data_IF_298412173740
#
_entry.id   IF_298412173740
#
_cell.length_a   1.000
_cell.length_b   1.000
_cell.length_c   1.000
_cell.angle_alpha   90.00
_cell.angle_beta   90.00
_cell.angle_gamma   90.00
#
_symmetry.space_group_name_H-M   'P 1'
#
loop_
_entity.id
_entity.type
_entity.pdbx_description
1 polymer ?
#
# COMPACT_ATOMS: atom_id res chain seq x y z
N UNK A 1 -6.63 -25.10 -68.02
CA UNK A 1 -5.55 -24.13 -67.76
C UNK A 1 -5.43 -23.22 -67.44
N UNK A 2 -5.42 -23.00 -66.25
CA UNK A 2 -5.17 -21.21 -65.46
C UNK A 2 -6.29 -20.96 -65.50
N UNK A 3 -6.50 -20.80 -64.05
CA UNK A 3 -6.18 -19.93 -62.83
C UNK A 3 -7.27 -18.27 -62.61
N UNK A 4 -7.66 -18.42 -61.58
CA UNK A 4 -7.50 -17.88 -60.52
C UNK A 4 -7.37 -16.07 -60.38
N UNK A 5 -8.55 -15.14 -60.35
CA UNK A 5 -9.37 -14.89 -58.38
C UNK A 5 -9.91 -14.14 -58.44
N UNK A 6 -11.07 -14.85 -57.49
CA UNK A 6 -11.99 -13.27 -57.04
C UNK A 6 -11.02 -12.17 -55.90
N UNK A 7 -11.39 -11.30 -55.94
CA UNK A 7 -10.84 -10.33 -54.75
C UNK A 7 -11.93 -10.38 -53.59
N UNK A 8 -11.32 -10.53 -52.20
CA UNK A 8 -11.62 -10.85 -50.90
C UNK A 8 -11.01 -9.53 -50.90
N UNK A 9 -12.44 -8.46 -49.78
CA UNK A 9 -12.14 -7.09 -49.44
C UNK A 9 -11.72 -7.81 -47.88
N UNK A 10 -10.44 -7.06 -46.89
CA UNK A 10 -10.51 -7.09 -45.38
C UNK A 10 -10.28 -6.17 -45.07
N UNK A 11 -10.80 -5.17 -44.49
CA UNK A 11 -10.28 -3.91 -44.16
C UNK A 11 -9.15 -4.09 -42.76
N UNK A 12 -7.97 -3.38 -43.35
CA UNK A 12 -7.39 -3.60 -42.08
C UNK A 12 -7.23 -2.47 -41.15
N UNK A 13 -7.41 -3.19 -39.84
CA UNK A 13 -7.25 -1.76 -38.89
C UNK A 13 -5.88 -1.95 -38.09
N UNK A 14 -5.27 -0.50 -38.87
CA UNK A 14 -3.96 -0.65 -38.35
C UNK A 14 -3.97 -0.27 -36.91
N UNK A 15 -3.70 -1.02 -35.52
CA UNK A 15 -3.18 -0.82 -34.07
C UNK A 15 -1.75 -0.13 -34.61
N UNK A 16 -1.78 1.12 -34.23
CA UNK A 16 -0.19 1.75 -33.82
C UNK A 16 -0.05 1.61 -32.32
N UNK A 17 0.87 0.61 -32.45
CA UNK A 17 1.41 0.23 -31.26
C UNK A 17 2.43 1.91 -31.06
N UNK A 18 1.92 2.23 -29.46
CA UNK A 18 3.23 3.10 -29.23
C UNK A 18 4.40 2.67 -29.18
N UNK A 19 5.27 3.53 -29.79
CA UNK A 19 6.40 3.64 -30.10
C UNK A 19 7.34 4.14 -28.76
N UNK A 20 7.41 3.26 -27.50
CA UNK A 20 8.24 4.05 -26.80
C UNK A 20 9.57 4.56 -26.71
N UNK A 21 10.00 5.93 -26.50
CA UNK A 21 10.74 6.31 -26.45
C UNK A 21 12.33 5.90 -25.87
N UNK A 22 13.41 6.16 -26.06
CA UNK A 22 14.22 5.43 -25.36
C UNK A 22 14.72 6.17 -23.70
N UNK A 23 14.55 7.88 -23.90
CA UNK A 23 14.21 8.24 -22.17
C UNK A 23 13.40 7.53 -21.75
N UNK A 24 11.86 7.14 -22.13
CA UNK A 24 11.22 6.28 -21.37
C UNK A 24 11.44 5.40 -20.32
N UNK A 25 12.36 3.92 -21.68
CA UNK A 25 12.86 3.05 -21.05
C UNK A 25 14.09 3.51 -19.82
N UNK A 26 15.06 4.77 -20.04
CA UNK A 26 15.89 5.13 -19.43
C UNK A 26 15.15 5.26 -17.73
N UNK A 27 14.30 6.32 -18.26
CA UNK A 27 14.08 6.52 -16.77
C UNK A 27 12.98 5.50 -15.75
N UNK A 28 12.74 4.59 -16.55
CA UNK A 28 11.94 3.43 -15.97
C UNK A 28 12.78 2.33 -15.39
N UNK A 29 14.16 2.71 -16.26
CA UNK A 29 15.44 1.55 -15.71
C UNK A 29 15.97 1.99 -14.62
N UNK A 30 16.26 3.47 -14.04
CA UNK A 30 16.47 3.78 -13.17
C UNK A 30 15.67 4.02 -11.96
N UNK A 31 14.33 4.27 -12.26
CA UNK A 31 13.04 3.83 -11.24
C UNK A 31 13.09 2.44 -10.52
N UNK A 32 13.55 1.38 -11.28
CA UNK A 32 13.59 -0.34 -10.65
C UNK A 32 14.77 0.08 -9.66
N UNK A 33 15.82 0.92 -9.98
CA UNK A 33 17.08 0.58 -9.04
C UNK A 33 16.56 0.82 -7.38
N UNK A 34 15.70 1.37 -7.27
CA UNK A 34 15.40 1.98 -5.55
C UNK A 34 14.16 1.20 -4.99
N UNK A 35 13.79 0.03 -5.67
CA UNK A 35 12.81 -1.13 -5.59
C UNK A 35 13.57 -2.63 -5.11
N UNK A 36 13.29 -3.00 -3.81
CA UNK A 36 14.14 -4.42 -4.34
C UNK A 36 12.87 -5.73 -4.68
N UNK A 37 13.71 -6.20 -5.39
CA UNK A 37 12.88 -7.39 -5.90
C UNK A 37 12.03 -8.65 -4.76
N UNK A 38 10.63 -8.74 -5.37
CA UNK A 38 9.64 -9.56 -4.22
C UNK A 38 10.30 -10.56 -3.74
N UNK A 39 11.39 -11.26 -4.28
CA UNK A 39 11.63 -12.50 -3.93
C UNK A 39 13.25 -12.20 -2.85
N UNK A 40 13.27 -10.72 -2.46
CA UNK A 40 14.86 -10.64 -1.95
C UNK A 40 13.95 -10.09 -0.44
N UNK A 41 12.84 -9.50 -0.32
CA UNK A 41 12.04 -8.81 0.78
C UNK A 41 11.85 -9.60 1.02
N UNK A 42 11.60 -9.71 2.96
CA UNK A 42 11.15 -10.68 3.86
C UNK A 42 9.85 -9.73 3.96
N UNK A 43 8.11 -10.27 4.54
CA UNK A 43 7.40 -9.71 4.38
C UNK A 43 6.57 -10.56 5.40
N UNK A 44 6.35 -9.71 6.75
CA UNK A 44 5.18 -10.11 8.01
C UNK A 44 4.17 -10.09 7.41
N UNK A 45 3.46 -10.99 7.90
CA UNK A 45 2.19 -11.03 7.89
C UNK A 45 1.22 -11.26 9.27
N UNK A 46 0.51 -10.49 9.75
CA UNK A 46 -0.13 -10.73 10.92
C UNK A 46 -1.72 -10.61 10.62
N UNK A 47 -2.13 -11.61 11.11
CA UNK A 47 -4.04 -10.95 11.83
C UNK A 47 -3.76 -10.80 13.11
N UNK A 48 -4.69 -9.72 13.54
CA UNK A 48 -5.03 -8.87 14.54
C UNK A 48 -6.72 -9.39 14.86
N UNK A 49 -6.51 -9.76 16.28
CA UNK A 49 -8.05 -10.48 16.67
C UNK A 49 -9.39 -8.89 16.38
N UNK A 50 -10.33 -8.23 16.90
CA UNK A 50 -11.20 -7.50 16.67
C UNK A 50 -10.77 -7.27 18.76
N UNK A 51 -10.62 -6.25 18.18
CA UNK A 51 -10.72 -5.48 20.23
C UNK A 51 -11.73 -4.16 20.25
N UNK A 52 -12.65 -4.47 21.00
CA UNK A 52 -13.90 -3.47 21.30
C UNK A 52 -14.34 -3.19 20.21
N UNK A 53 -14.16 -1.80 19.54
CA UNK A 53 -15.28 -1.27 19.00
C UNK A 53 -14.10 -1.28 17.22
N UNK A 54 -12.71 -1.72 17.66
CA UNK A 54 -11.82 -1.48 16.67
C UNK A 54 -11.93 -3.12 15.88
N UNK A 55 -12.53 -3.24 14.63
CA UNK A 55 -12.85 -4.53 14.01
C UNK A 55 -11.09 -5.18 13.43
N UNK A 56 -10.15 -4.39 13.76
CA UNK A 56 -8.89 -5.00 13.01
C UNK A 56 -8.94 -6.06 11.96
N UNK A 57 -8.16 -6.98 11.36
CA UNK A 57 -8.35 -7.49 10.43
C UNK A 57 -9.51 -8.72 10.16
N UNK A 58 -10.08 -8.71 11.72
CA UNK A 58 -11.09 -10.34 11.80
C UNK A 58 -12.69 -9.72 11.20
N UNK A 59 -12.88 -8.15 10.21
CA UNK A 59 -13.38 -8.07 9.68
C UNK A 59 -13.43 -8.49 8.30
N UNK A 60 -12.37 -8.60 7.83
CA UNK A 60 -12.13 -8.54 6.16
C UNK A 60 -11.37 -9.97 6.23
N UNK A 61 -10.60 -10.60 6.97
CA UNK A 61 -9.77 -11.75 7.32
C UNK A 61 -8.77 -10.65 6.22
N UNK A 62 -8.19 -9.90 5.96
CA UNK A 62 -6.92 -9.40 5.21
C UNK A 62 -6.15 -8.99 6.15
N UNK A 63 -4.81 -9.47 6.21
CA UNK A 63 -3.72 -9.38 7.10
C UNK A 63 -3.12 -7.83 7.25
N UNK A 64 -2.64 -7.49 8.21
CA UNK A 64 -2.01 -6.34 7.91
C UNK A 64 -0.74 -6.65 7.51
N UNK A 65 0.01 -6.33 6.30
CA UNK A 65 1.05 -6.33 5.96
C UNK A 65 2.87 -5.42 6.32
N UNK A 66 4.37 -6.02 6.55
CA UNK A 66 5.16 -4.94 6.41
C UNK A 66 6.07 -5.38 5.36
N UNK A 67 6.20 -5.03 4.32
CA UNK A 67 7.79 -5.26 3.30
C UNK A 67 8.84 -5.13 3.81
N UNK A 68 9.50 -5.49 4.65
CA UNK A 68 10.58 -4.86 5.06
C UNK A 68 11.93 -4.85 4.40
N UNK A 69 12.54 -3.51 4.38
CA UNK A 69 13.51 -2.46 3.12
C UNK A 69 13.35 -2.77 2.12
N UNK A 70 11.89 -2.90 1.65
CA UNK A 70 11.37 -2.90 0.09
C UNK A 70 11.90 -2.13 -0.91
N UNK A 71 12.62 -1.35 -0.15
CA UNK A 71 12.72 0.27 -1.34
C UNK A 71 13.97 1.23 -0.34
N UNK A 72 14.60 2.01 -1.34
CA UNK A 72 15.42 3.28 -0.98
C UNK A 72 15.45 4.34 -1.52
N UNK A 73 14.50 4.76 -1.22
CA UNK A 73 13.97 6.14 -1.74
C UNK A 73 13.50 7.14 -1.31
N UNK A 74 13.58 8.52 -1.66
CA UNK A 74 13.48 9.66 -1.29
C UNK A 74 12.03 9.29 -1.51
N UNK A 75 10.94 10.80 -0.69
CA UNK A 75 10.04 10.78 -0.44
C UNK A 75 9.39 10.77 -1.94
N UNK A 76 9.60 12.27 -2.26
CA UNK A 76 9.37 12.20 -3.81
C UNK A 76 9.42 11.07 -4.79
N UNK A 77 10.62 10.74 -5.00
CA UNK A 77 10.70 9.00 -5.89
C UNK A 77 9.45 7.79 -5.58
N UNK A 78 9.91 7.56 -4.27
CA UNK A 78 7.96 6.56 -3.64
C UNK A 78 7.17 6.94 -4.21
N UNK A 79 6.61 8.62 -3.79
CA UNK A 79 5.36 9.08 -4.56
C UNK A 79 5.43 8.86 -6.15
N UNK A 80 6.44 9.21 -6.81
CA UNK A 80 6.37 8.92 -8.35
C UNK A 80 5.95 7.16 -8.58
N UNK A 81 6.50 5.97 -8.08
CA UNK A 81 6.35 4.90 -7.98
C UNK A 81 5.11 4.60 -7.66
N UNK A 82 4.41 5.07 -6.82
CA UNK A 82 3.17 4.93 -6.72
C UNK A 82 1.99 5.09 -7.47
N UNK A 83 2.27 6.58 -8.71
CA UNK A 83 1.64 6.77 -9.49
C UNK A 83 1.94 6.17 -10.70
N UNK A 84 2.76 5.59 -10.78
CA UNK A 84 3.26 4.82 -11.71
C UNK A 84 2.72 2.93 -11.79
N UNK A 85 2.65 2.89 -10.61
CA UNK A 85 1.96 1.26 -10.37
C UNK A 85 0.46 1.46 -10.39
N UNK A 86 0.05 2.90 -10.11
CA UNK A 86 -1.02 3.22 -10.15
C UNK A 86 -2.57 2.53 -8.87
N UNK A 87 -1.98 2.09 -8.54
CA UNK A 87 -2.78 1.14 -7.21
C UNK A 87 -3.34 1.75 -6.09
N UNK A 88 -2.79 2.99 -5.93
CA UNK A 88 -2.70 3.91 -4.82
C UNK A 88 -2.35 5.42 -5.33
N UNK A 89 -3.08 6.39 -4.67
CA UNK A 89 -2.67 7.73 -4.97
C UNK A 89 -2.23 8.48 -3.26
N UNK A 90 -0.76 8.42 -3.36
CA UNK A 90 0.14 9.24 -2.48
C UNK A 90 -0.62 10.58 -2.53
N UNK A 91 -0.62 10.85 -0.89
CA UNK A 91 -1.46 12.45 -0.32
C UNK A 91 -0.28 13.05 0.68
N UNK A 92 0.90 12.79 1.30
CA UNK A 92 1.73 13.59 2.35
C UNK A 92 2.52 12.71 2.66
N UNK A 93 3.75 13.95 3.71
CA UNK A 93 4.36 13.14 3.99
C UNK A 93 5.00 13.69 5.26
N UNK A 94 4.11 12.73 6.14
CA UNK A 94 4.50 13.12 7.65
C UNK A 94 4.60 11.57 8.67
N UNK A 95 4.47 12.06 10.03
CA UNK A 95 5.23 10.80 11.44
C UNK A 95 3.53 10.25 11.26
N UNK A 96 3.23 9.50 11.95
CA UNK A 96 2.14 8.42 12.81
C UNK A 96 1.71 9.19 13.39
N UNK A 97 0.40 9.11 13.48
CA UNK A 97 -0.82 9.89 15.16
C UNK A 97 0.00 9.19 16.17
N UNK A 98 0.36 9.86 17.53
CA UNK A 98 0.53 8.87 18.48
C UNK A 98 -0.98 8.56 19.46
N UNK A 99 -2.60 9.19 19.10
CA UNK A 99 -3.40 8.41 19.20
C UNK A 99 -3.93 7.23 18.52
N UNK A 100 -4.36 6.02 19.19
CA UNK A 100 -4.95 4.75 18.22
C UNK A 100 -6.38 5.51 17.27
N UNK A 101 -6.11 5.63 15.71
CA UNK A 101 -7.21 5.49 15.14
C UNK A 101 -7.03 4.12 13.83
N UNK A 102 -8.49 4.40 13.12
CA UNK A 102 -8.46 3.22 12.01
C UNK A 102 -9.51 4.37 10.71
N UNK A 103 -9.23 3.23 9.76
CA UNK A 103 -9.90 4.01 8.70
C UNK A 103 -11.55 2.58 8.43
N UNK A 104 -12.44 3.67 8.41
CA UNK A 104 -13.56 2.54 7.78
C UNK A 104 -14.17 2.46 5.93
N UNK A 105 -13.29 3.75 5.92
CA UNK A 105 -13.49 4.16 4.17
C UNK A 105 -12.61 3.23 3.14
N UNK A 106 -11.27 2.78 3.72
CA UNK A 106 -10.35 2.63 2.73
C UNK A 106 -9.27 1.78 3.83
N UNK A 107 -8.03 1.25 2.96
CA UNK A 107 -7.12 0.59 2.83
C UNK A 107 -6.18 1.71 2.85
N UNK A 108 -4.93 1.23 4.12
CA UNK A 108 -3.89 2.60 3.53
C UNK A 108 -2.60 2.11 3.72
N UNK A 109 -1.90 2.68 2.86
CA UNK A 109 -0.23 2.50 2.12
C UNK A 109 0.45 3.28 3.02
N UNK A 110 1.48 2.67 3.13
CA UNK A 110 2.73 3.73 4.26
C UNK A 110 3.91 3.38 4.01
N UNK A 111 5.35 4.31 2.86
CA UNK A 111 6.31 3.86 2.64
C UNK A 111 6.90 4.69 4.23
N UNK A 112 7.91 4.32 4.52
CA UNK A 112 8.54 4.98 5.88
C UNK A 112 10.00 5.33 4.72
N UNK A 113 9.87 6.62 4.75
CA UNK A 113 11.26 7.23 4.16
C UNK A 113 12.12 8.31 5.20
N UNK A 114 12.40 8.49 6.21
CA UNK A 114 12.94 8.42 7.11
C UNK A 114 12.77 7.92 8.25
N UNK A 115 13.77 7.80 9.17
CA UNK A 115 13.87 7.71 10.66
C UNK A 115 13.51 5.77 11.19
N UNK A 116 13.43 5.98 12.27
CA UNK A 116 12.64 4.57 12.44
C UNK A 116 11.71 5.11 13.90
N UNK A 117 10.29 3.72 13.64
CA UNK A 117 9.24 4.31 15.27
C UNK A 117 9.04 3.11 15.49
N UNK A 118 8.54 2.98 16.54
CA UNK A 118 7.45 1.79 17.32
C UNK A 118 6.17 2.08 16.94
N UNK A 119 5.76 1.52 16.44
CA UNK A 119 4.51 1.48 15.72
C UNK A 119 3.77 0.18 16.89
N UNK A 120 2.18 0.46 16.99
CA UNK A 120 1.08 -0.67 17.31
C UNK A 120 -0.27 -0.74 16.37
N UNK A 121 -0.03 -1.55 16.34
CA UNK A 121 -1.45 -2.27 15.70
C UNK A 121 -2.40 -2.92 16.33
N UNK A 122 -3.20 -2.67 16.06
CA UNK A 122 -4.70 -3.30 16.63
C UNK A 122 -5.36 -2.86 17.90
N UNK A 123 -5.00 -1.78 18.58
CA UNK A 123 -5.09 -0.87 19.28
C UNK A 123 -4.44 -0.70 20.86
N UNK A 124 -4.02 -0.66 22.23
CA UNK A 124 -3.21 -0.68 23.08
C UNK A 124 -3.99 -1.41 24.01
N UNK A 125 -5.18 -1.64 24.12
CA UNK A 125 -5.66 -2.74 25.07
C UNK A 125 -6.10 -3.65 24.87
N UNK A 126 -5.77 -4.48 23.25
CA UNK A 126 -5.80 -5.66 22.87
C UNK A 126 -4.27 -6.36 23.14
N UNK A 127 -5.01 -7.54 23.75
CA UNK A 127 -3.61 -8.90 24.12
C UNK A 127 -3.19 -8.98 22.39
N UNK A 128 -4.17 -9.03 21.59
CA UNK A 128 -3.84 -9.68 20.39
C UNK A 128 -3.28 -8.62 19.62
N UNK A 129 -2.59 -7.50 20.13
CA UNK A 129 -1.89 -6.39 19.44
C UNK A 129 -0.81 -6.74 18.90
N UNK A 130 -0.39 -5.90 17.88
CA UNK A 130 1.44 -6.14 17.24
C UNK A 130 1.96 -5.04 17.40
N UNK A 131 2.89 -4.73 18.39
CA UNK A 131 4.02 -4.02 18.28
C UNK A 131 5.60 -4.49 17.62
N UNK A 132 5.77 -3.87 16.72
CA UNK A 132 6.61 -3.83 16.10
C UNK A 132 7.86 -1.79 15.90
N UNK A 133 9.11 -2.61 15.53
CA UNK A 133 10.02 -1.36 15.17
C UNK A 133 9.31 -1.67 13.13
N UNK A 134 9.38 -0.52 12.66
CA UNK A 134 9.25 0.18 11.21
C UNK A 134 10.99 0.99 10.97
N UNK A 135 11.23 0.73 9.45
CA UNK A 135 12.37 1.76 10.10
C UNK A 135 12.39 2.31 8.09
N UNK A 136 13.21 3.23 7.77
CA UNK A 136 13.47 3.53 6.09
C UNK A 136 13.87 2.42 5.10
N UNK A 137 12.73 2.46 4.63
CA UNK A 137 12.32 1.48 3.53
C UNK A 137 11.82 0.38 3.38
N UNK A 138 10.97 0.34 4.70
CA UNK A 138 9.95 -0.05 4.67
C UNK A 138 8.28 -0.02 4.18
N UNK A 139 7.92 -0.72 4.30
CA UNK A 139 6.38 -0.47 3.21
C UNK A 139 4.89 -1.42 4.01
N UNK A 140 4.41 -0.51 4.28
CA UNK A 140 3.09 -1.27 5.49
C UNK A 140 1.93 -1.09 4.86
N UNK A 141 1.35 -2.22 4.53
CA UNK A 141 -0.34 -2.14 4.07
C UNK A 141 -1.07 -2.48 5.14
N UNK A 142 -1.85 -1.46 5.93
CA UNK A 142 -3.13 -1.36 6.92
C UNK A 142 -4.23 -2.07 6.17
N UNK A 143 -4.88 -3.08 6.29
CA UNK A 143 -6.00 -2.97 6.40
C UNK A 143 -6.96 -1.93 6.84
N UNK A 144 -8.47 -1.55 6.22
CA UNK A 144 -9.49 -1.00 7.15
C UNK A 144 -10.07 -1.25 8.13
N UNK A 145 -10.05 -1.33 9.39
CA UNK A 145 -10.58 -1.25 10.19
C UNK A 145 -9.10 -1.83 11.45
N UNK A 146 -7.97 -1.79 11.36
CA UNK A 146 -6.97 -2.31 11.92
C UNK A 146 -6.40 -0.78 12.71
N UNK A 147 -6.67 -0.77 13.89
CA UNK A 147 -6.10 0.39 15.55
C UNK A 147 -4.34 0.62 14.75
N UNK A 148 -4.27 1.79 14.24
CA UNK A 148 -2.56 1.83 14.52
C UNK A 148 -2.78 3.33 15.50
N UNK A 149 -1.09 3.21 15.49
CA UNK A 149 -0.41 4.52 16.25
C UNK A 149 0.90 3.97 16.82
N UNK A 150 1.51 5.43 16.52
CA UNK A 150 3.00 6.07 17.40
C UNK A 150 2.94 5.41 18.21
N UNK A 151 3.90 4.71 19.07
CA UNK A 151 4.47 4.87 20.60
C UNK A 151 5.63 5.32 20.62
N UNK A 152 6.37 5.50 20.04
CA UNK A 152 7.98 6.28 20.10
C UNK A 152 8.78 5.84 18.96
N UNK A 153 9.62 7.68 19.05
CA UNK A 153 10.76 7.06 18.15
C UNK A 153 12.30 7.08 18.28
N UNK A 154 12.97 5.69 17.99
CA UNK A 154 14.00 5.71 19.19
C UNK A 154 15.46 6.13 18.43
N UNK A 155 15.46 6.53 17.73
CA UNK A 155 16.49 7.13 16.85
C UNK A 155 16.62 8.36 16.26
N UNK A 156 15.92 9.38 17.16
CA UNK A 156 16.22 10.62 16.92
C UNK A 156 17.37 11.71 15.93
N UNK A 157 18.71 11.11 16.63
CA UNK A 157 19.94 11.20 15.73
C UNK A 157 20.38 11.32 14.37
N UNK A 158 18.89 10.16 14.13
CA UNK A 158 19.45 9.64 12.79
C UNK A 158 18.06 10.16 11.77
N UNK A 159 17.73 10.99 12.40
CA UNK A 159 16.17 11.72 11.33
C UNK A 159 14.84 11.58 12.11
N UNK A 160 14.30 11.92 12.02
CA UNK A 160 12.78 12.10 12.54
C UNK A 160 12.05 11.09 11.63
N UNK A 161 11.19 10.30 12.10
CA UNK A 161 9.94 9.56 11.51
C UNK A 161 9.37 9.97 10.37
N UNK A 162 9.42 9.57 9.31
CA UNK A 162 8.57 10.45 8.53
C UNK A 162 8.02 8.97 6.99
N UNK A 163 7.04 9.08 7.06
CA UNK A 163 6.20 8.37 5.81
C UNK A 163 5.81 9.19 4.54
N UNK A 164 5.64 8.00 3.95
CA UNK A 164 4.60 8.94 2.41
C UNK A 164 2.95 7.87 2.81
N UNK A 165 2.40 8.81 3.14
CA UNK A 165 0.99 7.80 3.05
C UNK A 165 0.15 7.93 1.53
N UNK A 166 -0.38 7.14 1.62
CA UNK A 166 -1.16 6.54 0.04
C UNK A 166 -2.32 5.74 0.44
N UNK A 167 -3.57 6.25 -0.67
CA UNK A 167 -4.73 4.97 -0.67
C UNK A 167 -4.90 4.36 -1.79
N UNK A 168 -6.17 3.44 -1.65
CA UNK A 168 -6.54 3.80 -3.06
C UNK A 168 -7.34 4.70 -3.93
N UNK A 169 -7.30 4.75 -5.48
CA UNK A 169 -7.36 5.25 -6.16
C UNK A 169 -9.43 5.95 -5.72
N UNK A 170 -9.12 6.67 -5.70
CA UNK A 170 -10.71 7.31 -5.69
C UNK A 170 -11.59 7.26 -4.55
N UNK A 171 -10.60 6.87 -3.17
CA UNK A 171 -10.72 6.63 -1.67
C UNK A 171 -10.56 7.71 -0.97
N UNK A 172 -11.62 7.89 -0.06
CA UNK A 172 -11.28 9.52 1.13
C UNK A 172 -11.09 8.36 2.60
N UNK A 173 -10.12 8.94 2.99
CA UNK A 173 -9.98 8.38 4.86
C UNK A 173 -10.77 9.29 5.67
N UNK A 174 -11.39 8.08 6.52
CA UNK A 174 -12.08 8.92 7.74
C UNK A 174 -10.76 8.73 9.20
N UNK A 175 -11.82 8.97 10.34
CA UNK A 175 -10.66 9.40 11.43
C UNK A 175 -11.95 8.56 12.19
N UNK A 176 -11.70 7.05 12.75
CA UNK A 176 -12.37 6.20 13.75
C UNK A 176 -11.41 6.30 15.00
N UNK A 177 -11.71 6.27 15.94
CA UNK A 177 -11.42 5.67 17.56
C UNK A 177 -11.90 4.90 18.35
N UNK A 178 -12.23 4.07 17.74
CA UNK A 178 -12.88 2.91 18.09
C UNK A 178 -14.01 3.30 19.80
N UNK A 179 -15.16 4.27 19.12
CA UNK A 179 -16.07 4.79 20.43
C UNK A 179 -17.06 3.80 19.64
N UNK A 180 -18.03 3.77 20.86
CA UNK A 180 -19.50 3.97 20.91
C UNK A 180 -20.13 4.46 19.40
N UNK A 181 -20.58 4.56 18.54
CA UNK A 181 -21.25 4.58 17.31
C UNK A 181 -20.30 4.97 15.88
N UNK A 182 -18.71 4.37 16.21
CA UNK A 182 -18.23 3.64 15.16
C UNK A 182 -18.65 2.29 14.50
N UNK A 183 -19.29 1.74 14.97
CA UNK A 183 -19.85 0.29 14.30
C UNK A 183 -20.66 0.38 13.42
N UNK A 184 -21.60 1.56 13.04
CA UNK A 184 -22.40 1.74 12.02
C UNK A 184 -21.23 1.80 10.44
N UNK A 185 -20.01 2.67 10.71
CA UNK A 185 -19.16 2.84 10.13
C UNK A 185 -18.13 1.53 9.74
N UNK A 186 -18.21 1.06 10.49
CA UNK A 186 -16.95 -1.02 10.36
C UNK A 186 -18.06 -1.30 9.28
N UNK A 187 -19.50 -1.29 9.57
CA UNK A 187 -20.15 -2.25 8.42
C UNK A 187 -19.74 -1.85 6.91
N UNK A 188 -19.23 -0.65 6.50
CA UNK A 188 -18.73 -0.11 5.23
C UNK A 188 -17.45 -1.33 5.11
N UNK A 189 -16.90 -1.38 6.08
CA UNK A 189 -15.54 -2.13 5.63
C UNK A 189 -15.69 -3.74 5.04
N UNK A 190 -16.58 -4.63 5.24
CA UNK A 190 -16.99 -5.87 4.32
C UNK A 190 -17.13 -5.74 3.32
N UNK A 191 -17.74 -4.05 2.81
CA UNK A 191 -17.76 -3.53 1.46
C UNK A 191 -16.43 -4.19 0.47
N UNK A 192 -15.57 -3.00 1.26
CA UNK A 192 -14.13 -2.74 0.39
C UNK A 192 -13.70 -3.95 -0.13
N UNK A 193 -13.53 -3.69 -1.48
CA UNK A 193 -12.64 -4.58 -2.69
C UNK A 193 -11.00 -4.61 -1.84
N UNK A 194 -10.43 -5.77 -1.84
CA UNK A 194 -8.68 -5.57 -1.63
C UNK A 194 -8.23 -4.98 -2.97
N UNK A 195 -6.78 -5.12 -3.16
CA UNK A 195 -6.00 -4.13 -4.09
C UNK A 195 -6.28 -5.19 -5.18
N UNK A 196 -6.21 -4.44 -6.41
CA UNK A 196 -6.36 -4.94 -8.15
C UNK A 196 -5.01 -5.28 -8.22
N UNK A 197 -4.10 -4.89 -7.98
CA UNK A 197 -2.26 -4.57 -7.68
C UNK A 197 -2.01 -4.22 -6.75
N UNK A 198 -0.60 -4.58 -6.56
CA UNK A 198 0.57 -4.30 -5.25
C UNK A 198 0.72 -3.47 -5.49
N UNK A 199 0.31 -2.29 -4.32
CA UNK A 199 0.80 -0.83 -4.09
C UNK A 199 1.99 -0.57 -4.33
N UNK A 200 3.02 -1.64 -4.72
CA UNK A 200 4.77 -1.56 -5.20
C UNK A 200 5.12 -2.08 -5.63
N UNK A 201 4.38 -3.46 -6.46
CA UNK A 201 5.24 -4.37 -7.19
C UNK A 201 4.47 -4.63 -8.72
N UNK A 202 2.97 -4.00 -8.04
CA UNK A 202 2.10 -3.95 -9.80
C UNK A 202 1.28 -4.88 -9.66
N UNK A 203 1.52 -5.79 -11.08
CA UNK A 203 0.86 -6.86 -11.66
C UNK A 203 1.30 -8.24 -10.50
N UNK A 204 2.66 -8.30 -10.02
CA UNK A 204 2.83 -9.27 -8.93
C UNK A 204 3.01 -8.63 -7.20
N UNK A 205 3.25 -9.66 -6.28
CA UNK A 205 3.56 -9.02 -5.59
C UNK A 205 2.81 -9.97 -4.21
N UNK A 206 3.31 -9.46 -2.53
CA UNK A 206 2.95 -10.13 -1.55
C UNK A 206 0.84 -9.72 -1.59
N UNK A 207 1.06 -8.85 -1.79
CA UNK A 207 -0.76 -8.01 -1.48
C UNK A 207 -1.67 -8.88 -2.36
N UNK A 208 -1.10 -9.32 -3.54
CA UNK A 208 -1.92 -10.18 -3.97
C UNK A 208 -2.32 -11.52 -3.65
N UNK A 209 -1.79 -12.28 -3.07
CA UNK A 209 -1.85 -13.85 -2.31
C UNK A 209 -2.42 -13.87 -1.18
N UNK A 210 -2.60 -12.82 -0.16
CA UNK A 210 -3.60 -12.86 1.06
C UNK A 210 -5.23 -12.65 0.60
#
# INVERSE_FOLDING_TARGET
MTSLVASSFFPKVGHCLPTTNQQDLSYFLILIMFIRPPLEIQVTSRQIPQWNCIPNTSIQSKPLMIYHQAFEASPEELKQHFRMVGEVTPGWVYTMYSQTHFHSTTHEVLGVVSGSAYLCFGGEGNPGRFETRVEKGDMIIIPAGVGHRLLHEPDLDKGSFKMVGAYPQNKTWDMCYGQSGDEEKCRNIESLGWFQADPLYGTDGPALRV
#
